data_IF_463318230811
#
_entry.id   IF_463318230811
#
_cell.length_a   1.000
_cell.length_b   1.000
_cell.length_c   1.000
_cell.angle_alpha   90.00
_cell.angle_beta   90.00
_cell.angle_gamma   90.00
#
_symmetry.space_group_name_H-M   'P 1'
#
loop_
_entity.id
_entity.type
_entity.pdbx_description
1 polymer ?
#
# COMPACT_ATOMS: atom_id res chain seq x y z
N UNK A 1 -5.64 -43.55 -25.84
CA UNK A 1 -6.69 -42.55 -25.52
C UNK A 1 -7.01 -42.40 -24.17
N UNK A 2 -6.28 -42.79 -23.24
CA UNK A 2 -6.58 -42.56 -22.29
C UNK A 2 -5.61 -40.71 -21.49
N UNK A 3 -4.38 -40.70 -22.08
CA UNK A 3 -3.36 -39.57 -21.76
C UNK A 3 -3.49 -38.05 -22.74
N UNK A 4 -4.71 -38.41 -23.81
CA UNK A 4 -4.96 -37.14 -24.34
C UNK A 4 -5.84 -36.34 -23.26
N UNK A 5 -7.10 -37.43 -22.96
CA UNK A 5 -7.80 -36.59 -21.83
C UNK A 5 -7.15 -36.07 -20.20
N UNK A 6 -5.72 -36.26 -20.01
CA UNK A 6 -5.35 -36.12 -19.08
C UNK A 6 -4.38 -34.47 -19.82
N UNK A 7 -4.05 -34.41 -20.70
CA UNK A 7 -3.40 -32.89 -21.09
C UNK A 7 -4.48 -31.92 -21.38
N UNK A 8 -5.68 -32.08 -21.39
CA UNK A 8 -6.80 -30.75 -21.60
C UNK A 8 -7.17 -30.67 -19.83
N UNK A 9 -7.25 -31.67 -19.25
CA UNK A 9 -7.91 -31.06 -17.78
C UNK A 9 -6.64 -30.63 -16.75
N UNK A 10 -5.46 -30.75 -16.71
CA UNK A 10 -4.52 -30.63 -15.90
C UNK A 10 -4.39 -29.05 -16.24
N UNK A 11 -3.83 -28.54 -17.88
CA UNK A 11 -3.87 -26.64 -17.84
C UNK A 11 -5.45 -26.17 -17.80
N UNK A 12 -6.48 -26.49 -17.50
CA UNK A 12 -7.84 -26.26 -17.22
C UNK A 12 -7.80 -26.16 -15.67
N UNK A 13 -7.63 -26.87 -14.49
CA UNK A 13 -7.17 -26.59 -13.35
C UNK A 13 -6.10 -25.48 -12.59
N UNK A 14 -4.89 -25.43 -13.54
CA UNK A 14 -3.70 -24.69 -13.40
C UNK A 14 -4.36 -23.32 -13.49
N UNK A 15 -5.19 -23.21 -14.23
CA UNK A 15 -5.82 -21.41 -14.91
C UNK A 15 -6.29 -21.12 -13.47
N UNK A 16 -6.90 -21.51 -12.80
CA UNK A 16 -8.30 -21.12 -12.17
C UNK A 16 -7.31 -20.72 -10.60
N UNK A 17 -6.12 -21.04 -10.66
CA UNK A 17 -5.65 -20.37 -9.41
C UNK A 17 -5.18 -18.95 -9.50
N UNK A 18 -5.30 -17.85 -10.43
CA UNK A 18 -4.67 -16.78 -10.63
C UNK A 18 -5.73 -15.49 -9.86
N UNK A 19 -6.75 -16.25 -8.73
CA UNK A 19 -7.85 -15.19 -8.10
C UNK A 19 -6.34 -14.39 -6.85
N UNK A 20 -5.92 -13.62 -6.86
CA UNK A 20 -5.34 -12.88 -6.14
C UNK A 20 -6.88 -12.32 -5.18
N UNK A 21 -6.76 -12.74 -3.99
CA UNK A 21 -7.73 -12.58 -3.26
C UNK A 21 -7.63 -10.63 -2.57
N UNK A 22 -7.64 -10.03 -3.49
CA UNK A 22 -7.66 -8.99 -2.19
C UNK A 22 -9.27 -8.87 -1.59
N UNK A 23 -8.93 -8.88 -0.16
CA UNK A 23 -9.78 -8.49 0.37
C UNK A 23 -10.19 -7.00 0.46
N UNK A 24 -10.91 -6.55 -0.25
CA UNK A 24 -11.56 -5.54 -0.53
C UNK A 24 -12.75 -5.48 0.85
N UNK A 25 -12.20 -4.85 1.38
CA UNK A 25 -13.18 -4.22 2.84
C UNK A 25 -14.27 -3.49 2.25
N UNK A 26 -15.41 -3.83 2.34
CA UNK A 26 -16.77 -3.13 1.83
C UNK A 26 -17.18 -1.99 2.61
N UNK A 27 -15.66 -1.56 3.12
CA UNK A 27 -16.05 0.13 4.07
C UNK A 27 -15.14 0.96 3.45
N UNK A 28 -15.43 2.19 4.10
CA UNK A 28 -13.95 3.02 4.51
C UNK A 28 -12.54 2.92 3.64
N UNK A 29 -12.30 3.48 2.68
CA UNK A 29 -10.89 2.86 2.14
C UNK A 29 -9.88 3.03 3.01
N UNK A 30 -9.76 2.25 4.17
CA UNK A 30 -8.31 2.53 4.95
C UNK A 30 -7.08 1.99 4.50
N UNK A 31 -6.00 2.66 4.98
CA UNK A 31 -5.15 2.01 4.49
C UNK A 31 -4.45 0.85 5.15
N UNK A 32 -4.05 -0.20 3.94
CA UNK A 32 -3.66 -1.74 4.56
C UNK A 32 -2.73 -1.39 5.42
N UNK A 33 -2.70 -2.46 6.38
CA UNK A 33 -1.85 -1.96 7.51
C UNK A 33 -0.53 -2.96 7.51
N UNK A 34 0.69 -2.04 6.86
CA UNK A 34 1.67 -2.46 7.07
C UNK A 34 2.49 -2.53 5.66
N UNK A 35 1.49 -1.19 4.70
CA UNK A 35 1.79 -1.12 3.12
C UNK A 35 3.41 -0.33 2.98
N UNK A 36 4.03 -0.18 1.78
CA UNK A 36 4.43 0.96 1.49
C UNK A 36 4.65 1.38 0.27
N UNK A 37 5.07 2.59 0.71
CA UNK A 37 5.24 3.61 -0.34
C UNK A 37 6.46 2.73 -1.58
N UNK A 38 6.30 2.65 -2.54
CA UNK A 38 7.24 2.17 -3.47
C UNK A 38 8.53 2.57 -4.34
N UNK A 39 8.59 3.82 -3.86
CA UNK A 39 9.72 5.06 -3.78
C UNK A 39 10.76 4.53 -3.48
N UNK A 40 11.71 3.59 -2.50
CA UNK A 40 12.55 2.98 -1.95
C UNK A 40 13.17 1.78 -2.43
N UNK A 41 12.24 0.94 -2.90
CA UNK A 41 12.76 -0.26 -3.44
C UNK A 41 11.33 -1.60 -3.68
N UNK A 42 11.55 -2.29 -4.09
CA UNK A 42 10.71 -3.27 -4.13
C UNK A 42 9.72 -4.04 -2.53
N UNK A 43 10.75 -4.01 -1.67
CA UNK A 43 10.63 -4.16 -0.30
C UNK A 43 10.47 -3.17 0.35
N UNK A 44 10.58 -1.55 0.02
CA UNK A 44 10.16 -0.56 1.19
C UNK A 44 11.46 -0.63 1.95
N UNK A 45 12.34 -0.34 1.67
CA UNK A 45 13.94 -0.56 2.20
C UNK A 45 14.61 0.83 1.36
N UNK A 46 14.77 2.42 1.87
CA UNK A 46 15.02 3.13 0.79
C UNK A 46 16.99 2.84 1.76
N UNK A 47 17.58 3.53 0.70
CA UNK A 47 19.19 3.57 0.94
C UNK A 47 19.41 4.53 1.93
N UNK A 48 19.44 5.40 1.64
CA UNK A 48 19.12 6.89 2.78
C UNK A 48 17.58 7.06 3.27
N UNK A 49 17.57 7.68 4.39
CA UNK A 49 16.60 8.97 5.03
C UNK A 49 15.48 9.06 4.12
N UNK A 50 14.81 9.34 3.58
CA UNK A 50 14.16 10.41 2.79
C UNK A 50 13.99 11.25 3.12
N UNK A 51 14.35 12.92 2.49
CA UNK A 51 13.95 14.19 2.91
C UNK A 51 12.68 14.50 2.94
N UNK A 52 12.58 15.19 3.58
CA UNK A 52 10.72 15.48 4.34
C UNK A 52 10.28 15.92 2.95
N UNK A 53 10.79 16.43 1.94
CA UNK A 53 9.85 17.00 0.97
C UNK A 53 9.72 15.45 0.15
N UNK A 54 10.72 14.61 0.07
CA UNK A 54 10.47 13.23 -0.69
C UNK A 54 9.25 12.40 0.13
N UNK A 55 9.37 12.89 0.88
CA UNK A 55 8.48 11.76 1.92
C UNK A 55 6.72 12.40 2.06
N UNK A 56 6.72 13.48 1.86
CA UNK A 56 5.66 14.52 1.52
C UNK A 56 4.76 13.97 0.42
N UNK A 57 5.71 14.05 -1.31
CA UNK A 57 5.83 13.45 -2.24
C UNK A 57 5.42 11.71 -2.29
N UNK A 58 6.29 11.28 -1.57
CA UNK A 58 6.26 9.62 -1.50
C UNK A 58 4.24 9.36 -1.22
N UNK A 59 3.91 9.90 0.13
CA UNK A 59 2.41 10.04 0.88
C UNK A 59 1.30 10.57 -0.31
N UNK A 60 1.83 11.74 -0.56
CA UNK A 60 0.57 12.24 -1.82
C UNK A 60 0.69 11.22 -3.25
N UNK A 61 1.32 10.77 -3.75
CA UNK A 61 1.60 10.07 -4.57
C UNK A 61 0.61 8.15 -4.55
N UNK A 62 1.12 8.18 -3.26
CA UNK A 62 0.65 6.74 -2.75
C UNK A 62 -0.78 6.87 -2.56
N UNK A 63 -1.49 7.72 -1.81
CA UNK A 63 -2.67 7.76 -1.56
C UNK A 63 -3.36 8.62 -2.59
N UNK A 64 -3.32 9.56 -3.56
CA UNK A 64 -3.91 10.34 -4.63
C UNK A 64 -4.44 9.27 -5.59
N UNK A 65 -3.38 7.96 -5.87
CA UNK A 65 -3.77 6.61 -6.76
C UNK A 65 -5.15 6.26 -6.29
N UNK A 66 -5.64 6.40 -4.40
CA UNK A 66 -6.44 5.58 -3.61
C UNK A 66 -7.62 6.49 -3.78
N UNK A 67 -7.34 7.95 -4.19
CA UNK A 67 -8.30 9.33 -4.70
C UNK A 67 -8.75 9.89 -2.89
N UNK A 68 -7.46 9.34 -2.13
CA UNK A 68 -7.09 9.94 -0.82
C UNK A 68 -6.21 11.15 -0.50
N UNK A 69 -6.84 12.27 0.29
CA UNK A 69 -5.67 13.43 0.84
C UNK A 69 -5.06 12.72 1.75
N UNK A 70 -3.67 14.00 1.55
CA UNK A 70 -2.69 13.22 3.11
C UNK A 70 -2.92 14.77 3.79
N UNK A 71 -3.04 15.04 5.10
CA UNK A 71 -2.32 15.86 5.45
C UNK A 71 -1.45 15.47 6.66
N UNK A 72 -0.52 16.47 6.94
CA UNK A 72 0.51 16.24 7.72
C UNK A 72 0.41 17.15 8.71
N UNK A 73 0.89 16.32 10.13
CA UNK A 73 0.76 16.67 11.41
C UNK A 73 2.34 16.64 12.03
N UNK A 74 2.97 16.29 11.66
CA UNK A 74 4.28 16.34 12.77
C UNK A 74 5.54 15.45 11.59
N UNK A 75 6.61 16.45 11.51
CA UNK A 75 7.55 15.76 10.72
C UNK A 75 8.96 16.00 11.18
N UNK A 76 9.02 15.97 12.14
CA UNK A 76 10.22 15.51 13.01
C UNK A 76 10.85 14.54 13.28
N UNK A 77 12.02 13.81 12.74
CA UNK A 77 12.51 13.01 13.18
C UNK A 77 12.49 11.99 12.65
N UNK A 78 12.72 10.77 12.08
CA UNK A 78 12.85 9.79 11.12
C UNK A 78 11.32 9.49 10.59
N UNK A 79 10.58 9.84 11.63
CA UNK A 79 9.00 9.45 11.22
C UNK A 79 7.46 10.63 11.27
N UNK A 80 7.37 10.50 10.08
CA UNK A 80 5.87 11.41 10.04
C UNK A 80 4.45 11.20 10.38
N UNK A 81 3.76 11.78 10.89
CA UNK A 81 2.60 11.35 11.52
C UNK A 81 1.51 12.35 10.43
N UNK A 82 0.54 11.38 9.67
CA UNK A 82 -0.33 12.26 8.67
C UNK A 82 -1.70 11.90 8.85
N UNK A 83 -2.58 12.29 8.67
CA UNK A 83 -3.97 12.56 8.65
C UNK A 83 -4.64 11.85 7.43
N UNK A 84 -5.37 10.90 7.08
CA UNK A 84 -5.80 10.45 5.22
C UNK A 84 -7.56 10.87 5.47
N UNK A 85 -7.54 11.48 4.39
CA UNK A 85 -8.54 12.10 4.29
C UNK A 85 -9.77 11.40 3.18
N UNK A 86 -10.82 11.37 3.07
CA UNK A 86 -11.98 11.15 2.01
C UNK A 86 -12.71 12.00 2.17
N UNK A 87 -12.75 12.76 0.73
CA UNK A 87 -14.12 14.07 0.66
C UNK A 87 -13.81 14.99 2.18
N UNK A 88 -12.85 15.20 2.83
CA UNK A 88 -12.48 15.80 4.06
C UNK A 88 -12.95 15.30 5.56
N UNK A 89 -13.57 14.14 5.50
CA UNK A 89 -13.99 13.19 6.36
C UNK A 89 -12.12 12.17 7.00
N UNK A 90 -11.53 12.17 8.25
CA UNK A 90 -10.47 11.46 8.25
C UNK A 90 -10.81 10.04 8.24
N UNK A 91 -10.17 9.62 7.77
CA UNK A 91 -10.90 8.11 7.41
C UNK A 91 -9.21 7.37 8.08
N UNK A 92 -8.10 7.96 8.32
CA UNK A 92 -6.97 7.18 8.95
C UNK A 92 -6.34 7.95 9.22
N UNK A 93 -5.35 7.47 10.71
CA UNK A 93 -3.96 8.21 10.75
C UNK A 93 -3.30 7.45 10.89
N UNK A 94 -2.29 7.83 10.10
CA UNK A 94 -0.95 7.29 9.61
C UNK A 94 0.30 7.29 10.35
N UNK A 95 1.48 6.63 10.73
CA UNK A 95 2.96 6.88 10.86
C UNK A 95 3.52 6.27 9.48
N UNK A 96 4.60 7.20 9.24
CA UNK A 96 5.09 6.71 7.70
C UNK A 96 7.00 6.85 8.22
N UNK A 97 7.50 5.93 8.09
CA UNK A 97 8.91 5.56 8.37
C UNK A 97 9.63 6.04 6.94
N UNK A 98 10.15 7.18 7.31
CA UNK A 98 11.36 7.91 6.08
C UNK A 98 12.42 6.85 5.94
N UNK A 99 12.84 6.16 6.61
CA UNK A 99 13.66 5.16 6.53
C UNK A 99 13.20 3.85 5.84
N UNK A 100 12.48 3.29 5.72
CA UNK A 100 11.58 2.50 5.27
C UNK A 100 10.55 2.52 4.28
N UNK A 101 9.53 3.75 4.29
CA UNK A 101 8.99 4.22 3.28
C UNK A 101 7.56 3.44 3.70
N UNK A 102 7.75 2.26 4.88
CA UNK A 102 6.38 1.19 5.53
C UNK A 102 6.02 2.78 6.29
N UNK A 103 4.62 2.59 5.97
CA UNK A 103 3.31 3.06 6.13
C UNK A 103 2.72 2.05 7.55
N UNK A 104 1.95 2.96 8.26
CA UNK A 104 1.75 1.99 9.63
C UNK A 104 0.11 2.83 9.99
N UNK A 105 -0.90 2.29 9.82
CA UNK A 105 -1.88 2.92 10.53
C UNK A 105 -1.98 2.98 11.62
N UNK A 106 -2.08 3.66 12.50
CA UNK A 106 -2.35 3.93 14.10
C UNK A 106 -3.55 4.45 15.00
N UNK A 107 -4.60 4.07 14.10
CA UNK A 107 -6.35 4.30 14.32
C UNK A 107 -7.24 3.15 13.58
#
# INVERSE_FOLDING_TARGET
MKYLIACVIIPGILMGSLSEVYAWQHGKPVTPYGDFCPRCTKYGICKSIMSREDARKALMDYYHKKELNVELERKTGRFIRARIKHRNEVVDVIIFDRRTGRIRSIY
#
